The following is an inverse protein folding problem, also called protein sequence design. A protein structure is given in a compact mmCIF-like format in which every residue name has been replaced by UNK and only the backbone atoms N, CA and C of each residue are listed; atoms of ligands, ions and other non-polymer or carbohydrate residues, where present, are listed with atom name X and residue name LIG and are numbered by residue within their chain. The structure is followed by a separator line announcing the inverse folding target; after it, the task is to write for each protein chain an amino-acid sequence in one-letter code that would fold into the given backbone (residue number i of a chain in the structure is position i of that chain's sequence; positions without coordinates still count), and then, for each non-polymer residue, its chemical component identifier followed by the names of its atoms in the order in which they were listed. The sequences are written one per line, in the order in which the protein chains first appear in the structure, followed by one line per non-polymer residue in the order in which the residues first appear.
data_IF_881470124112
#
_entry.id   IF_881470124112
#
_cell.length_a   1.000
_cell.length_b   1.000
_cell.length_c   1.000
_cell.angle_alpha   90.00
_cell.angle_beta   90.00
_cell.angle_gamma   90.00
#
_symmetry.space_group_name_H-M   'P 1'
#
loop_
_entity.id
_entity.type
_entity.pdbx_description
1 polymer ?
#
# COMPACT_ATOMS: atom_id res chain seq x y z
N UNK A 1 11.17 -3.41 11.26
CA UNK A 1 11.17 -1.77 10.44
C UNK A 1 11.97 -1.79 9.14
N UNK A 2 11.33 -2.92 7.82
CA UNK A 2 12.40 -2.70 6.53
C UNK A 2 11.31 -2.11 6.20
N UNK A 3 10.92 -0.81 6.07
CA UNK A 3 9.84 -0.63 4.71
C UNK A 3 10.97 -0.53 3.46
N UNK A 4 10.28 -1.27 2.66
CA UNK A 4 11.04 -1.34 1.81
C UNK A 4 10.77 -0.14 0.76
N UNK A 5 10.86 1.14 0.81
CA UNK A 5 10.50 1.98 -0.07
C UNK A 5 11.88 1.71 -0.90
N UNK A 6 11.04 1.84 -2.14
CA UNK A 6 12.16 2.01 -3.71
C UNK A 6 13.08 0.72 -3.92
N UNK A 7 12.58 -0.46 -3.78
CA UNK A 7 13.15 -1.79 -3.96
C UNK A 7 14.03 -1.58 -5.52
N UNK A 8 14.71 -1.71 -5.97
CA UNK A 8 15.02 -1.45 -7.37
C UNK A 8 15.82 0.18 -8.19
N UNK A 9 15.67 0.95 -6.77
CA UNK A 9 16.26 2.30 -7.19
C UNK A 9 18.22 2.01 -6.96
N UNK A 10 18.63 2.43 -8.13
CA UNK A 10 20.00 2.90 -8.67
C UNK A 10 20.19 3.70 -8.83
N UNK A 11 21.53 4.25 -8.98
CA UNK A 11 22.02 5.12 -9.68
C UNK A 11 22.06 5.40 -11.12
N UNK A 12 21.81 4.37 -11.61
CA UNK A 12 21.37 4.29 -13.23
C UNK A 12 19.93 4.63 -13.57
N UNK A 13 19.09 4.71 -12.72
CA UNK A 13 17.85 4.68 -12.94
C UNK A 13 17.03 5.81 -12.30
N UNK A 14 17.93 7.03 -11.12
CA UNK A 14 17.18 7.03 -10.13
C UNK A 14 16.90 8.91 -10.55
N UNK A 15 17.30 9.16 -11.46
CA UNK A 15 16.57 10.47 -12.65
C UNK A 15 15.69 10.29 -12.70
N UNK A 16 15.83 9.26 -13.69
CA UNK A 16 14.07 8.92 -14.33
C UNK A 16 12.95 8.49 -13.30
N UNK A 17 13.45 7.73 -12.75
CA UNK A 17 12.15 7.56 -11.29
C UNK A 17 11.89 8.75 -11.08
N UNK A 18 12.79 9.70 -10.41
CA UNK A 18 12.24 11.28 -9.77
C UNK A 18 11.70 12.15 -11.10
N UNK A 19 11.80 12.06 -12.49
CA UNK A 19 10.83 12.51 -13.21
C UNK A 19 9.46 11.91 -13.28
N UNK A 20 9.31 10.36 -13.20
CA UNK A 20 8.01 9.68 -13.55
C UNK A 20 7.47 10.18 -11.71
N UNK A 21 7.93 10.42 -10.91
CA UNK A 21 6.72 11.09 -9.38
C UNK A 21 6.57 11.80 -9.86
N UNK A 22 7.43 13.18 -10.19
CA UNK A 22 7.02 14.83 -10.37
C UNK A 22 6.13 14.32 -11.53
N UNK A 23 5.86 14.13 -12.51
CA UNK A 23 4.95 13.84 -13.71
C UNK A 23 3.57 13.22 -12.62
N UNK A 24 3.83 12.46 -12.07
CA UNK A 24 2.50 11.90 -11.35
C UNK A 24 2.21 12.75 -10.01
N UNK A 25 2.99 13.46 -9.52
CA UNK A 25 2.38 14.66 -8.27
C UNK A 25 1.55 15.77 -9.42
N UNK A 26 2.18 16.21 -10.60
CA UNK A 26 1.37 17.18 -11.59
C UNK A 26 -0.10 16.68 -11.82
N UNK A 27 -0.09 15.07 -12.11
CA UNK A 27 -0.89 14.90 -12.49
C UNK A 27 -2.29 14.84 -11.06
N UNK A 28 -1.68 14.71 -10.29
CA UNK A 28 -2.73 14.21 -8.42
C UNK A 28 -3.26 16.06 -8.39
N UNK A 29 -2.46 16.90 -8.94
CA UNK A 29 -2.58 18.44 -8.62
C UNK A 29 -4.15 18.64 -9.74
N UNK A 30 -4.27 18.32 -10.57
CA UNK A 30 -4.75 18.78 -11.47
C UNK A 30 -6.39 17.71 -11.73
N UNK A 31 -6.33 16.40 -10.65
CA UNK A 31 -7.11 15.26 -10.61
C UNK A 31 -8.23 15.77 -9.93
N UNK A 32 -9.67 15.41 -9.90
CA UNK A 32 -10.68 15.19 -9.01
C UNK A 32 -10.22 14.27 -8.10
N UNK A 33 -10.10 14.19 -6.95
CA UNK A 33 -9.35 12.52 -6.18
C UNK A 33 -10.09 12.51 -5.66
N UNK A 34 -10.86 11.45 -4.76
CA UNK A 34 -11.63 11.07 -3.45
C UNK A 34 -11.14 11.52 -2.20
N UNK A 35 -12.03 12.13 -1.26
CA UNK A 35 -11.53 11.99 0.23
C UNK A 35 -11.02 10.98 0.44
N UNK A 36 -9.97 11.73 1.33
CA UNK A 36 -8.58 10.80 1.91
C UNK A 36 -8.04 9.86 1.06
N UNK A 37 -7.86 10.30 -0.12
CA UNK A 37 -7.27 9.56 -1.27
C UNK A 37 -5.87 9.30 -1.04
N UNK A 38 -4.72 9.65 -0.21
CA UNK A 38 -3.68 9.15 0.75
C UNK A 38 -4.40 7.44 1.43
N UNK A 39 -5.18 7.60 1.87
CA UNK A 39 -5.55 6.53 2.74
C UNK A 39 -6.17 5.22 2.30
N UNK A 40 -6.41 5.85 0.63
CA UNK A 40 -7.31 4.44 -0.19
C UNK A 40 -5.81 3.57 -0.48
N UNK A 41 -6.72 2.41 -0.66
CA UNK A 41 -5.36 1.50 -1.66
C UNK A 41 -6.05 0.69 -2.41
N UNK A 42 -5.25 0.53 -3.85
CA UNK A 42 -5.91 -0.36 -5.39
C UNK A 42 -5.58 -1.60 -5.06
N UNK A 43 -6.76 -2.42 -5.40
CA UNK A 43 -6.34 -3.74 -4.90
C UNK A 43 -6.13 -4.44 -6.49
N UNK A 44 -4.37 -5.17 -6.84
CA UNK A 44 -4.17 -5.60 -8.45
C UNK A 44 -4.92 -6.86 -9.10
N UNK A 45 -5.63 -7.38 -8.19
CA UNK A 45 -6.33 -8.69 -8.30
C UNK A 45 -8.22 -8.57 -8.72
N UNK A 46 -8.68 -7.49 -8.20
CA UNK A 46 -10.19 -7.06 -8.31
C UNK A 46 -10.92 -5.75 -8.74
N UNK A 47 -9.39 -4.47 -8.39
CA UNK A 47 -9.80 -3.52 -8.90
C UNK A 47 -10.17 -2.45 -8.26
N UNK A 48 -10.54 -2.83 -7.06
CA UNK A 48 -11.19 -2.79 -6.01
C UNK A 48 -10.70 -1.12 -5.65
N UNK A 49 -11.02 0.17 -5.20
CA UNK A 49 -10.26 1.26 -4.59
C UNK A 49 -11.15 1.30 -3.27
N UNK A 50 -10.38 1.44 -2.55
CA UNK A 50 -10.78 1.69 -0.88
C UNK A 50 -9.85 1.43 -0.07
N UNK A 51 -10.15 1.34 1.61
CA UNK A 51 -9.71 0.96 2.77
C UNK A 51 -9.40 -0.37 2.68
N UNK A 52 -8.15 -0.80 3.10
CA UNK A 52 -7.29 -1.77 3.33
C UNK A 52 -8.09 -2.05 4.75
N UNK A 53 -7.80 -3.64 4.98
CA UNK A 53 -8.30 -4.20 6.29
C UNK A 53 -6.99 -4.61 7.32
N UNK A 54 -6.89 -4.83 8.40
CA UNK A 54 -5.53 -5.13 8.83
C UNK A 54 -6.00 -6.87 8.97
N UNK A 55 -5.21 -8.13 9.20
CA UNK A 55 -4.83 -9.28 9.16
C UNK A 55 -4.29 -9.36 10.29
N UNK A 56 -4.22 -10.08 10.97
CA UNK A 56 -3.17 -10.81 11.51
C UNK A 56 -3.17 -11.99 11.30
N UNK A 57 -1.43 -12.57 11.13
CA UNK A 57 -1.00 -13.62 10.80
C UNK A 57 -0.61 -14.61 11.67
N UNK A 58 0.40 -14.08 12.79
CA UNK A 58 0.45 -15.18 13.98
C UNK A 58 -0.07 -15.22 14.95
N UNK A 59 -0.78 -16.56 15.27
CA UNK A 59 -1.90 -17.21 15.68
C UNK A 59 -2.68 -16.13 15.87
N UNK A 60 -3.81 -15.81 15.22
CA UNK A 60 -5.02 -15.24 15.04
C UNK A 60 -6.14 -15.27 16.57
N UNK A 61 -5.54 -16.68 16.75
CA UNK A 61 -6.70 -16.86 17.63
C UNK A 61 -6.31 -16.18 19.22
N UNK A 62 -5.00 -15.92 19.30
CA UNK A 62 -4.30 -15.24 20.38
C UNK A 62 -4.47 -14.00 20.48
N UNK A 63 -4.86 -13.31 21.66
CA UNK A 63 -4.44 -12.38 21.78
C UNK A 63 -3.34 -11.52 21.88
N UNK A 64 -3.26 -10.25 21.38
CA UNK A 64 -1.77 -9.79 21.26
C UNK A 64 -1.49 -9.50 22.29
N UNK A 65 -1.69 -9.52 23.61
CA UNK A 65 -1.13 -8.89 25.08
C UNK A 65 -0.52 -10.43 25.37
N UNK A 66 -1.09 -11.56 25.05
CA UNK A 66 -0.42 -12.64 25.48
C UNK A 66 0.84 -13.50 24.74
N UNK A 67 0.39 -12.99 23.29
CA UNK A 67 1.58 -13.46 22.44
C UNK A 67 2.95 -12.62 22.77
N UNK A 68 2.47 -11.15 22.85
CA UNK A 68 3.91 -10.60 23.64
C UNK A 68 4.51 -10.98 24.96
N UNK A 69 3.39 -10.98 25.75
CA UNK A 69 4.24 -11.87 26.62
C UNK A 69 4.91 -14.00 26.71
N UNK A 70 4.58 -14.02 25.68
CA UNK A 70 5.49 -15.37 25.59
C UNK A 70 6.50 -15.48 24.65
N UNK A 71 6.37 -14.20 23.69
CA UNK A 71 7.02 -14.16 22.16
C UNK A 71 7.98 -12.78 22.34
N UNK A 72 8.11 -11.70 23.19
CA UNK A 72 8.44 -10.82 23.14
C UNK A 72 8.54 -10.09 22.16
N UNK A 73 7.77 -10.22 21.09
CA UNK A 73 7.27 -9.27 20.26
C UNK A 73 5.78 -9.21 19.78
N UNK A 74 5.71 -8.90 18.97
CA UNK A 74 4.08 -8.08 18.39
C UNK A 74 3.96 -9.01 17.55
N UNK A 75 2.27 -9.33 17.60
CA UNK A 75 1.66 -10.53 16.37
C UNK A 75 2.25 -9.17 15.02
N UNK A 76 2.61 -10.34 14.02
CA UNK A 76 2.72 -9.85 12.40
C UNK A 76 1.37 -9.20 11.83
N UNK A 77 1.16 -8.69 11.34
CA UNK A 77 -0.08 -8.15 10.64
C UNK A 77 0.50 -7.71 8.98
N UNK A 78 -0.92 -7.86 8.24
CA UNK A 78 -0.84 -7.40 6.87
C UNK A 78 -2.31 -6.81 6.51
N UNK A 79 -1.62 -6.23 5.63
CA UNK A 79 -2.60 -5.48 4.53
C UNK A 79 -3.45 -6.12 3.80
N UNK A 80 -4.82 -6.51 3.96
CA UNK A 80 -5.67 -7.06 2.56
C UNK A 80 -6.73 -6.23 1.98
N UNK A 81 -6.91 -6.45 0.99
CA UNK A 81 -8.13 -5.84 0.28
C UNK A 81 -9.70 -6.18 1.34
N UNK A 82 -10.68 -5.24 1.14
CA UNK A 82 -11.83 -5.49 1.98
C UNK A 82 -12.58 -5.91 1.26
N UNK A 83 -12.70 -6.07 -0.40
CA UNK A 83 -13.46 -6.73 -1.15
C UNK A 83 -13.13 -7.98 -1.46
N UNK A 84 -11.99 -8.81 -1.76
CA UNK A 84 -11.28 -9.93 -2.06
C UNK A 84 -10.75 -10.81 -1.13
N UNK A 85 -10.44 -9.70 0.01
CA UNK A 85 -9.04 -10.42 0.78
C UNK A 85 -7.40 -11.09 0.51
N UNK A 86 -7.09 -10.37 -0.70
CA UNK A 86 -5.86 -10.25 -1.00
C UNK A 86 -4.85 -9.46 -0.75
N UNK A 87 -4.07 -10.30 -0.27
CA UNK A 87 -3.03 -9.50 0.49
C UNK A 87 -2.17 -8.16 0.24
N UNK A 88 -1.81 -7.43 0.38
CA UNK A 88 -0.57 -6.69 -0.22
C UNK A 88 -1.68 -5.50 -1.16
N UNK A 89 -2.43 -4.82 -0.76
CA UNK A 89 -3.42 -4.26 -1.95
C UNK A 89 -2.22 -3.06 -2.29
N UNK A 90 -1.86 -2.38 -2.80
CA UNK A 90 -0.99 -0.64 -4.02
C UNK A 90 -1.78 0.39 -2.64
N UNK A 91 -0.96 0.74 -1.79
CA UNK A 91 -1.30 2.00 -1.03
C UNK A 91 -1.37 2.99 -1.97
N UNK A 92 -2.08 4.13 -2.33
CA UNK A 92 -2.31 5.29 -2.77
C UNK A 92 -0.87 6.46 -2.35
N UNK A 93 -0.20 6.49 -1.20
CA UNK A 93 0.64 6.98 -0.80
C UNK A 93 1.94 6.85 -1.35
N UNK A 94 2.16 5.62 -1.93
CA UNK A 94 2.98 4.78 -2.93
C UNK A 94 2.78 5.24 -4.48
N UNK A 95 3.76 5.43 -4.94
CA UNK A 95 3.68 5.84 -6.26
C UNK A 95 3.19 4.69 -7.05
N UNK A 96 3.00 3.45 -7.37
CA UNK A 96 3.07 2.34 -7.66
C UNK A 96 0.88 1.84 -7.65
N UNK A 97 0.83 2.27 -6.24
CA UNK A 97 -0.92 2.51 -6.25
C UNK A 97 -1.10 3.38 -7.02
N UNK A 98 -1.05 4.72 -7.32
CA UNK A 98 -1.20 6.04 -7.70
C UNK A 98 -1.07 5.29 -9.47
N UNK A 99 -0.17 4.90 -10.20
CA UNK A 99 -0.05 4.43 -11.29
C UNK A 99 -1.25 3.68 -11.48
N UNK A 100 -1.55 2.64 -11.05
CA UNK A 100 -2.49 1.61 -11.50
C UNK A 100 -3.84 2.41 -11.07
N UNK A 101 -3.85 3.29 -9.99
CA UNK A 101 -5.26 4.02 -10.01
C UNK A 101 -5.53 4.83 -11.39
N UNK A 102 -4.73 5.26 -11.42
CA UNK A 102 -4.68 6.39 -13.13
C UNK A 102 -5.38 5.42 -14.35
N UNK A 103 -4.15 4.42 -14.22
CA UNK A 103 -4.42 2.90 -15.26
C UNK A 103 -6.01 2.88 -15.38
N UNK A 104 -6.63 2.29 -14.35
CA UNK A 104 -7.70 2.06 -13.97
C UNK A 104 -9.22 2.54 -14.14
N UNK A 105 -8.62 4.21 -14.72
CA UNK A 105 -9.55 5.01 -14.92
C UNK A 105 -9.63 5.56 -16.27
N UNK A 106 -8.65 5.35 -16.95
CA UNK A 106 -8.55 5.38 -18.46
C UNK A 106 -9.28 4.26 -19.68
#
# INVERSE_FOLDING_TARGET
NHCIFNTGLDNSNIDEFITLVADQFITLLDSSLPDDFFGLCSCPKCGYIGSSVIETIDKPWMPDKVYRAIYNKAQTCRATCSKCNQPYPLAMADYKGRVMYFESKC
#
